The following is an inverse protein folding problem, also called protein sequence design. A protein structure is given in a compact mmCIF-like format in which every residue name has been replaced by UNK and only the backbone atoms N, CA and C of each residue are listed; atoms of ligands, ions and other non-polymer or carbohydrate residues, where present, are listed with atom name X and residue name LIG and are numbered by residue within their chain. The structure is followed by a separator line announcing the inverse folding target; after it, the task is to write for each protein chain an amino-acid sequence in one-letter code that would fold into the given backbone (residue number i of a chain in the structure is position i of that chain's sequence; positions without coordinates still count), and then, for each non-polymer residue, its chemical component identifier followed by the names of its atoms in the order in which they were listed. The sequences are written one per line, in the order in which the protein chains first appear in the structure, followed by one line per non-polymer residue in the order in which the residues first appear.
data_IF_641549928763
#
_entry.id   IF_641549928763
#
_cell.length_a   1.000
_cell.length_b   1.000
_cell.length_c   1.000
_cell.angle_alpha   90.00
_cell.angle_beta   90.00
_cell.angle_gamma   90.00
#
_symmetry.space_group_name_H-M   'P 1'
#
loop_
_entity.id
_entity.type
_entity.pdbx_description
1 polymer ?
#
# COMPACT_ATOMS: atom_id res chain seq x y z
N UNK A 1 10.04 23.38 3.32
CA UNK A 1 8.85 23.47 2.85
C UNK A 1 8.09 24.88 2.54
N UNK A 2 7.70 25.33 0.98
CA UNK A 2 7.24 26.63 0.74
C UNK A 2 6.16 27.01 1.93
N UNK A 3 6.07 28.09 2.68
CA UNK A 3 5.09 28.53 3.30
C UNK A 3 3.59 28.14 2.85
N UNK A 4 3.56 27.82 1.73
CA UNK A 4 2.14 27.74 1.11
C UNK A 4 1.34 25.79 1.52
N UNK A 5 3.03 25.64 1.14
CA UNK A 5 2.62 24.14 0.82
C UNK A 5 2.45 23.81 3.15
N UNK A 6 3.29 24.65 4.08
CA UNK A 6 3.01 24.17 4.96
C UNK A 6 1.92 24.41 5.84
N UNK A 7 1.28 25.63 5.64
CA UNK A 7 -0.45 26.26 5.75
C UNK A 7 -1.41 25.13 5.02
N UNK A 8 -1.09 24.48 4.00
CA UNK A 8 -2.32 23.17 3.67
C UNK A 8 -2.08 21.98 3.89
N UNK A 9 -0.67 21.67 4.37
CA UNK A 9 -0.62 20.07 4.87
C UNK A 9 -0.34 19.89 5.83
N UNK A 10 0.08 21.03 6.74
CA UNK A 10 0.23 21.26 8.13
C UNK A 10 -0.47 21.92 9.09
N UNK A 11 -1.04 23.33 8.94
CA UNK A 11 -2.21 23.63 9.50
C UNK A 11 -3.54 23.53 9.34
N UNK A 12 -3.99 23.66 8.10
CA UNK A 12 -5.02 23.15 7.76
C UNK A 12 -5.28 21.41 7.81
N UNK A 13 -4.76 20.84 8.61
CA UNK A 13 -4.75 19.14 8.91
C UNK A 13 -6.24 18.82 9.39
N UNK A 14 -7.14 17.65 8.77
CA UNK A 14 -8.12 17.20 8.74
C UNK A 14 -8.15 17.28 10.44
N UNK A 15 -9.55 17.40 11.13
CA UNK A 15 -9.44 17.28 12.67
C UNK A 15 -9.59 15.55 12.79
N UNK A 16 -9.37 14.69 11.53
CA UNK A 16 -9.03 13.34 12.13
C UNK A 16 -7.21 12.85 11.76
N UNK A 17 -6.65 13.85 11.84
CA UNK A 17 -5.41 13.97 11.73
C UNK A 17 -4.54 14.14 13.38
N UNK A 18 -4.91 12.85 14.03
CA UNK A 18 -4.35 12.98 15.50
C UNK A 18 -2.41 12.57 15.13
N UNK A 19 -2.23 13.43 15.90
CA UNK A 19 -0.67 14.24 16.26
C UNK A 19 -0.15 15.18 16.36
N UNK A 20 1.20 15.35 17.07
CA UNK A 20 1.78 16.47 16.90
C UNK A 20 1.95 16.99 16.07
N UNK A 21 2.09 18.32 16.27
CA UNK A 21 2.95 19.16 14.85
C UNK A 21 3.86 18.88 14.50
N UNK A 22 5.24 18.81 14.93
CA UNK A 22 5.67 17.90 14.47
C UNK A 22 5.97 16.96 13.36
N UNK A 23 4.93 15.69 13.91
CA UNK A 23 4.60 14.23 13.25
C UNK A 23 3.87 15.12 11.33
N UNK A 24 3.29 15.81 12.15
CA UNK A 24 2.57 16.48 10.73
C UNK A 24 3.23 16.89 9.72
N UNK A 25 4.60 17.73 10.46
CA UNK A 25 5.65 18.56 9.44
C UNK A 25 7.12 17.22 8.56
N UNK A 26 6.70 16.59 9.33
CA UNK A 26 7.97 15.07 9.14
C UNK A 26 6.71 14.44 7.59
N UNK A 27 5.45 14.24 7.92
CA UNK A 27 4.74 13.11 6.94
C UNK A 27 4.35 14.25 5.70
N UNK A 28 4.71 15.49 6.04
CA UNK A 28 4.80 16.11 4.86
C UNK A 28 6.12 16.11 4.03
N UNK A 29 6.87 16.35 4.68
CA UNK A 29 8.44 16.20 4.50
C UNK A 29 8.59 15.38 3.69
N UNK A 30 7.94 13.72 4.22
CA UNK A 30 8.64 12.84 3.52
C UNK A 30 7.46 12.47 2.21
N UNK A 31 6.20 13.02 2.48
CA UNK A 31 5.11 13.44 0.94
C UNK A 31 5.84 14.09 -0.20
N UNK A 32 6.71 14.99 0.33
CA UNK A 32 6.97 15.76 -0.96
C UNK A 32 8.75 15.05 -1.46
N UNK A 33 9.19 14.64 -0.75
CA UNK A 33 10.32 13.49 -0.63
C UNK A 33 9.64 12.53 -2.16
N UNK A 34 8.54 11.54 -1.58
CA UNK A 34 8.33 11.19 -2.21
C UNK A 34 7.91 11.19 -4.28
N UNK A 35 7.05 12.30 -4.15
CA UNK A 35 6.33 13.13 -5.09
C UNK A 35 7.68 13.47 -6.15
N UNK A 36 8.79 13.98 -5.40
CA UNK A 36 10.17 14.13 -5.90
C UNK A 36 10.75 13.38 -6.71
N UNK A 37 11.39 12.08 -6.02
CA UNK A 37 11.21 10.95 -6.23
C UNK A 37 10.54 10.02 -6.96
N UNK A 38 8.87 10.16 -7.07
CA UNK A 38 8.38 9.75 -8.35
C UNK A 38 8.44 10.47 -9.89
N UNK A 39 8.17 12.08 -9.50
CA UNK A 39 8.99 12.83 -10.49
C UNK A 39 9.82 12.42 -11.52
N UNK A 40 11.15 12.72 -10.64
CA UNK A 40 12.19 12.09 -10.98
C UNK A 40 12.32 10.64 -12.39
N UNK A 41 11.67 9.35 -11.59
CA UNK A 41 11.32 8.06 -11.67
C UNK A 41 10.56 8.24 -13.31
N UNK A 42 9.49 9.24 -13.05
CA UNK A 42 8.49 9.69 -14.35
C UNK A 42 9.19 10.09 -15.15
N UNK A 43 10.66 11.44 -14.98
CA UNK A 43 11.38 11.55 -16.32
C UNK A 43 12.38 11.05 -16.98
N UNK A 44 13.07 9.72 -16.21
CA UNK A 44 13.84 8.93 -16.54
C UNK A 44 13.60 7.40 -16.93
N UNK A 45 11.69 7.29 -16.80
CA UNK A 45 11.32 5.78 -16.63
C UNK A 45 11.50 5.78 -18.58
N UNK A 46 11.18 4.16 -18.58
CA UNK A 46 10.24 3.64 -19.75
C UNK A 46 9.13 4.38 -20.19
N UNK A 47 8.67 3.77 -21.72
CA UNK A 47 7.09 4.52 -21.63
C UNK A 47 6.64 3.30 -21.23
N UNK A 48 6.86 2.51 -20.66
CA UNK A 48 6.17 1.82 -19.50
C UNK A 48 5.66 2.10 -18.63
N UNK A 49 7.15 2.29 -17.84
CA UNK A 49 7.08 3.17 -15.86
C UNK A 49 5.98 4.38 -16.26
N UNK A 50 6.75 5.22 -17.66
CA UNK A 50 5.48 6.20 -17.76
C UNK A 50 4.00 6.25 -17.64
N UNK A 51 3.46 4.72 -18.25
CA UNK A 51 2.19 4.99 -18.59
C UNK A 51 1.69 4.30 -17.40
N UNK A 52 2.70 3.21 -16.62
CA UNK A 52 2.16 3.19 -15.15
C UNK A 52 2.04 3.93 -14.09
N UNK A 53 2.78 5.25 -13.70
CA UNK A 53 2.65 6.01 -13.04
C UNK A 53 1.65 7.06 -13.47
N UNK A 54 1.07 7.42 -14.93
CA UNK A 54 0.09 8.22 -15.08
C UNK A 54 -1.04 7.49 -14.67
N UNK A 55 -1.34 6.03 -14.84
CA UNK A 55 -2.49 5.32 -14.64
C UNK A 55 -2.73 4.87 -13.07
N UNK A 56 -1.77 4.89 -12.26
CA UNK A 56 -1.56 5.20 -11.10
C UNK A 56 -2.38 6.07 -10.27
N UNK A 57 -1.43 7.56 -11.16
CA UNK A 57 -1.50 8.77 -10.42
C UNK A 57 -3.55 9.28 -10.43
N UNK A 58 -3.66 8.65 -11.67
CA UNK A 58 -4.94 8.87 -12.23
C UNK A 58 -6.13 8.42 -11.57
N UNK A 59 -5.83 6.59 -11.29
CA UNK A 59 -6.52 5.72 -9.86
C UNK A 59 -6.60 6.40 -8.86
N UNK A 60 -5.25 7.30 -8.59
CA UNK A 60 -4.86 8.00 -7.35
C UNK A 60 -6.22 9.30 -6.79
N UNK A 61 -6.13 9.88 -7.90
CA UNK A 61 -6.92 11.02 -7.80
C UNK A 61 -8.15 11.03 -7.96
N UNK A 62 -8.88 10.37 -8.90
CA UNK A 62 -10.52 9.93 -8.83
C UNK A 62 -11.03 9.02 -7.80
N UNK A 63 -9.86 8.42 -7.07
CA UNK A 63 -10.72 7.57 -5.83
C UNK A 63 -10.42 8.57 -4.49
N UNK A 64 -9.51 9.13 -4.42
CA UNK A 64 -9.38 9.98 -3.33
C UNK A 64 -10.53 10.69 -2.12
N UNK A 65 -11.66 11.08 -3.71
CA UNK A 65 -12.87 11.00 -2.64
C UNK A 65 -13.53 10.59 -1.71
N UNK A 66 -13.59 9.11 -2.71
CA UNK A 66 -14.37 7.80 -2.10
C UNK A 66 -13.88 7.25 -1.03
N UNK A 67 -12.57 7.12 -1.27
CA UNK A 67 -11.47 6.62 -0.20
C UNK A 67 -11.80 7.29 1.11
N UNK A 68 -11.32 8.91 1.09
CA UNK A 68 -11.73 9.77 2.01
C UNK A 68 -13.18 9.64 3.11
N UNK A 69 -14.49 9.46 2.19
CA UNK A 69 -15.99 9.12 2.84
C UNK A 69 -15.75 7.56 3.76
N UNK A 70 -15.07 6.69 2.53
CA UNK A 70 -14.80 5.48 3.83
C UNK A 70 -13.85 5.28 4.91
N UNK A 71 -13.40 5.71 5.04
CA UNK A 71 -12.01 6.21 6.42
C UNK A 71 -13.21 6.95 6.95
N UNK A 72 -14.14 8.13 7.19
CA UNK A 72 -14.42 9.18 7.79
C UNK A 72 -15.90 7.66 8.32
N UNK A 73 -16.78 7.10 7.68
CA UNK A 73 -17.86 6.41 7.75
C UNK A 73 -16.93 5.42 8.79
N UNK A 74 -16.34 4.48 8.47
CA UNK A 74 -15.17 3.91 9.63
C UNK A 74 -15.17 4.53 10.92
N UNK A 75 -14.40 5.54 10.68
CA UNK A 75 -14.08 6.37 11.82
C UNK A 75 -15.05 6.74 12.78
N UNK A 76 -16.55 7.24 12.28
CA UNK A 76 -17.77 7.60 13.03
C UNK A 76 -17.83 6.48 13.69
N UNK A 77 -17.98 5.00 12.99
CA UNK A 77 -18.59 3.87 13.39
C UNK A 77 -17.95 2.96 14.87
N UNK A 78 -16.77 3.58 14.53
CA UNK A 78 -15.79 2.52 15.42
C UNK A 78 -14.49 3.42 16.27
N UNK A 79 -14.79 4.91 16.36
CA UNK A 79 -13.48 5.79 17.02
C UNK A 79 -12.29 5.71 16.82
N UNK A 80 -12.39 4.99 15.83
CA UNK A 80 -10.27 4.91 15.32
C UNK A 80 -10.47 4.93 14.53
N UNK A 81 -9.28 5.45 13.67
CA UNK A 81 -8.55 5.93 11.79
C UNK A 81 -8.83 4.32 11.52
N UNK A 82 -9.00 3.51 10.45
CA UNK A 82 -8.36 2.35 9.73
C UNK A 82 -7.36 2.89 9.52
N UNK A 83 -6.32 1.46 9.30
CA UNK A 83 -4.94 1.78 8.72
C UNK A 83 -4.79 1.93 7.32
N UNK A 84 -3.72 2.92 7.06
CA UNK A 84 -3.93 3.38 5.38
C UNK A 84 -3.32 2.34 4.62
N UNK A 85 -2.77 1.06 4.80
CA UNK A 85 -2.59 -0.30 4.05
C UNK A 85 -2.07 -1.42 5.22
N UNK A 86 -2.03 -2.38 4.40
CA UNK A 86 -1.54 -3.50 5.48
C UNK A 86 -0.15 -3.92 4.56
N UNK A 87 0.63 -5.00 5.88
CA UNK A 87 1.66 -5.83 5.11
C UNK A 87 1.02 -7.52 5.12
N UNK A 88 1.30 -7.82 4.35
CA UNK A 88 0.43 -9.15 3.85
C UNK A 88 1.42 -10.29 3.55
N UNK A 89 1.64 -11.43 4.28
CA UNK A 89 2.40 -12.32 3.82
C UNK A 89 2.34 -13.78 3.18
N UNK A 90 1.22 -13.51 2.75
CA UNK A 90 0.41 -15.09 1.86
C UNK A 90 1.38 -16.21 1.62
N UNK A 91 2.47 -16.34 1.97
CA UNK A 91 3.89 -17.27 1.61
C UNK A 91 4.60 -17.17 2.94
N UNK A 92 4.71 -17.96 3.51
CA UNK A 92 6.08 -18.37 4.74
C UNK A 92 6.91 -19.12 4.30
N UNK A 93 7.23 -19.87 2.49
CA UNK A 93 8.12 -20.23 1.72
C UNK A 93 9.35 -19.84 1.38
N UNK A 94 10.16 -20.47 1.07
CA UNK A 94 11.59 -19.00 0.67
C UNK A 94 12.65 -20.31 0.27
N UNK A 95 12.63 -19.67 -1.53
CA UNK A 95 14.04 -20.17 -1.98
C UNK A 95 15.45 -19.05 -2.25
N UNK A 96 15.35 -18.38 -1.33
CA UNK A 96 16.15 -17.57 -1.24
C UNK A 96 17.06 -17.50 0.28
N UNK A 97 18.36 -16.97 0.36
CA UNK A 97 18.73 -17.48 1.45
C UNK A 97 19.60 -15.99 1.77
N UNK A 98 18.70 -15.08 2.22
CA UNK A 98 19.26 -13.66 2.75
C UNK A 98 19.59 -13.95 3.75
N UNK A 99 20.87 -13.07 3.96
CA UNK A 99 22.01 -13.00 5.81
C UNK A 99 21.21 -12.29 5.99
N UNK A 100 20.47 -12.50 7.47
CA UNK A 100 19.69 -11.90 8.56
C UNK A 100 18.40 -11.37 8.04
N UNK A 101 17.52 -12.49 7.66
CA UNK A 101 16.22 -12.72 7.10
C UNK A 101 15.55 -12.62 8.15
N UNK A 102 14.60 -11.57 8.21
CA UNK A 102 13.86 -11.04 9.43
C UNK A 102 12.56 -12.19 9.39
N UNK A 103 12.51 -13.13 8.35
CA UNK A 103 11.14 -14.12 8.58
C UNK A 103 11.47 -15.33 8.58
N UNK A 104 13.37 -15.65 8.60
CA UNK A 104 13.33 -16.76 9.00
C UNK A 104 12.94 -17.95 8.59
N UNK A 105 12.50 -17.54 6.60
CA UNK A 105 11.81 -18.57 6.06
C UNK A 105 12.63 -19.57 5.73
N UNK A 106 12.11 -20.69 5.44
CA UNK A 106 12.98 -22.14 5.16
C UNK A 106 11.76 -22.99 3.92
N UNK A 107 12.19 -23.22 3.07
CA UNK A 107 12.25 -24.01 1.79
C UNK A 107 10.83 -24.88 1.95
N UNK A 108 10.26 -25.44 2.56
CA UNK A 108 9.54 -26.28 2.68
C UNK A 108 8.78 -26.03 4.55
N UNK A 109 7.73 -26.84 4.75
CA UNK A 109 6.78 -26.82 6.22
C UNK A 109 6.57 -25.43 6.70
N UNK A 110 6.00 -24.43 5.77
CA UNK A 110 5.52 -23.08 6.26
C UNK A 110 3.93 -23.20 5.61
N UNK A 111 3.01 -22.65 6.66
CA UNK A 111 2.10 -22.37 5.73
C UNK A 111 1.74 -21.36 5.13
N UNK A 112 1.06 -21.31 4.11
CA UNK A 112 0.56 -20.09 3.26
C UNK A 112 -1.25 -19.93 3.18
N UNK A 113 -1.36 -18.72 2.87
CA UNK A 113 -2.84 -18.09 2.71
C UNK A 113 -3.19 -18.45 0.97
N UNK A 114 -4.59 -19.39 1.65
CA UNK A 114 -5.69 -19.40 0.37
C UNK A 114 -5.77 -18.35 -0.50
N UNK A 115 -5.93 -18.62 -1.97
CA UNK A 115 -6.32 -17.45 -3.20
C UNK A 115 -7.39 -16.66 -1.99
N UNK A 116 -8.65 -17.49 -1.79
CA UNK A 116 -9.80 -16.82 -1.16
C UNK A 116 -9.73 -15.99 0.02
N UNK A 117 -8.69 -16.90 0.70
CA UNK A 117 -8.32 -15.32 2.04
C UNK A 117 -7.93 -14.39 1.89
N UNK A 118 -6.63 -13.92 0.70
CA UNK A 118 -6.06 -13.03 0.42
C UNK A 118 -6.94 -12.49 -0.72
N UNK A 119 -8.12 -12.56 -1.18
CA UNK A 119 -9.22 -11.57 -1.89
C UNK A 119 -10.03 -11.91 -1.05
N UNK A 120 -10.56 -12.01 0.06
CA UNK A 120 -10.86 -11.57 0.98
C UNK A 120 -10.51 -10.35 1.65
N UNK A 121 -9.38 -10.81 2.29
CA UNK A 121 -8.62 -9.22 3.00
C UNK A 121 -8.79 -8.27 1.95
N UNK A 122 -8.25 -8.55 0.54
CA UNK A 122 -8.23 -7.55 -0.37
C UNK A 122 -9.19 -6.45 -0.53
N UNK A 123 -10.67 -7.48 -0.51
CA UNK A 123 -11.51 -6.22 -0.90
C UNK A 123 -12.73 -6.14 0.71
N UNK A 124 -12.32 -6.73 1.44
CA UNK A 124 -12.77 -5.81 2.69
C UNK A 124 -11.79 -5.07 3.09
N UNK A 125 -10.49 -4.63 3.01
CA UNK A 125 -9.79 -3.21 3.29
C UNK A 125 -10.52 -2.31 2.89
N UNK A 126 -10.40 -2.85 1.09
CA UNK A 126 -10.66 -1.54 0.08
C UNK A 126 -11.81 -1.27 0.52
N UNK A 127 -12.80 -1.50 -0.11
CA UNK A 127 -14.96 -1.81 0.65
C UNK A 127 -14.76 -0.86 2.06
N UNK A 128 -14.20 -1.05 3.08
CA UNK A 128 -14.53 -0.78 4.52
C UNK A 128 -13.21 0.53 4.84
N UNK A 129 -12.47 -0.30 4.19
CA UNK A 129 -10.99 0.85 5.54
C UNK A 129 -10.86 2.43 4.08
N UNK A 130 -11.19 2.00 2.68
CA UNK A 130 -10.80 2.74 0.92
C UNK A 130 -9.20 2.60 1.44
N UNK A 131 -9.04 1.65 2.05
CA UNK A 131 -6.93 1.45 1.96
C UNK A 131 -6.76 0.73 0.35
N UNK A 132 -5.98 0.80 -0.54
CA UNK A 132 -5.93 0.85 -1.76
C UNK A 132 -4.27 0.11 -1.75
N UNK A 133 -3.59 0.42 -0.63
CA UNK A 133 -1.96 0.19 -0.63
C UNK A 133 -1.93 -0.90 0.01
N UNK A 134 -0.80 -2.29 -0.37
CA UNK A 134 -0.60 -3.37 0.37
C UNK A 134 0.73 -3.75 -0.06
N UNK A 135 1.53 -3.38 0.76
CA UNK A 135 2.35 -4.85 0.74
C UNK A 135 2.69 -6.10 1.58
N UNK A 136 3.31 -6.41 0.04
CA UNK A 136 3.42 -7.99 0.42
C UNK A 136 4.32 -8.37 0.35
N UNK A 137 5.07 -9.05 1.20
CA UNK A 137 6.16 -9.49 2.22
C UNK A 137 6.02 -11.70 2.77
N UNK A 138 6.79 -11.74 3.53
CA UNK A 138 6.95 -13.12 3.94
C UNK A 138 7.75 -14.07 3.88
N UNK A 139 8.00 -14.64 3.25
CA UNK A 139 8.87 -16.09 2.40
C UNK A 139 9.24 -15.09 1.06
N UNK A 140 9.68 -16.02 -0.18
CA UNK A 140 9.49 -15.48 -1.58
C UNK A 140 8.06 -15.26 -1.84
N UNK A 141 7.34 -14.08 -1.80
CA UNK A 141 5.95 -13.88 -2.23
C UNK A 141 5.64 -14.35 -3.56
N UNK A 142 6.72 -14.15 -4.79
CA UNK A 142 6.47 -15.03 -6.11
C UNK A 142 6.64 -16.86 -5.82
N UNK A 143 6.27 -17.24 -5.08
CA UNK A 143 6.73 -18.56 -4.76
C UNK A 143 4.97 -18.97 -4.50
N UNK A 144 4.28 -17.80 -3.66
CA UNK A 144 2.60 -18.26 -3.67
C UNK A 144 1.90 -18.60 -4.74
N UNK A 145 1.71 -19.42 -4.61
CA UNK A 145 0.33 -19.91 -5.83
C UNK A 145 -1.04 -21.25 -4.68
N UNK A 146 -1.66 -20.94 -4.92
CA UNK A 146 -2.87 -21.69 -4.24
C UNK A 146 -3.69 -21.62 -5.48
N UNK A 147 -3.91 -23.43 -5.75
CA UNK A 147 -4.57 -23.93 -6.60
C UNK A 147 -4.70 -22.89 -8.56
N UNK A 148 -3.32 -22.52 -8.61
CA UNK A 148 -3.18 -22.39 -9.73
C UNK A 148 -2.94 -20.83 -9.57
N UNK A 149 -3.49 -20.28 -9.10
CA UNK A 149 -3.86 -18.28 -8.60
C UNK A 149 -2.60 -18.44 -7.57
N UNK A 150 -1.80 -17.32 -8.46
CA UNK A 150 -0.52 -16.48 -7.80
C UNK A 150 -0.61 -15.03 -7.82
N UNK A 151 0.53 -14.22 -7.22
CA UNK A 151 0.35 -13.14 -6.84
C UNK A 151 0.09 -12.00 -8.10
N UNK A 152 0.82 -12.30 -9.41
CA UNK A 152 0.27 -11.46 -10.29
C UNK A 152 -1.00 -11.62 -10.51
N UNK A 153 -2.14 -12.92 -11.00
CA UNK A 153 -3.32 -12.80 -10.98
C UNK A 153 -4.13 -12.17 -9.62
N UNK A 154 -4.13 -12.79 -8.35
CA UNK A 154 -4.19 -11.93 -7.73
C UNK A 154 -4.45 -10.26 -8.10
N UNK A 155 -3.25 -9.23 -8.28
CA UNK A 155 -3.03 -8.37 -8.64
C UNK A 155 -3.86 -7.97 -9.57
N UNK A 156 -4.27 -8.73 -10.64
CA UNK A 156 -5.12 -8.48 -11.96
C UNK A 156 -6.58 -8.50 -11.55
N UNK A 157 -6.89 -9.22 -10.60
CA UNK A 157 -8.43 -9.32 -10.15
C UNK A 157 -8.35 -8.37 -9.09
N UNK A 158 -7.52 -7.53 -8.63
CA UNK A 158 -7.46 -6.12 -7.59
C UNK A 158 -6.95 -5.10 -8.48
N UNK A 159 -7.93 -4.25 -9.63
CA UNK A 159 -7.28 -3.28 -10.16
C UNK A 159 -6.94 -1.83 -9.89
N UNK A 160 -7.91 -2.02 -8.35
CA UNK A 160 -8.01 -0.93 -8.15
C UNK A 160 -7.16 -0.68 -6.78
N UNK A 161 -6.07 -1.56 -6.73
CA UNK A 161 -5.37 -1.65 -5.60
C UNK A 161 -3.88 -1.66 -5.96
N UNK A 162 -3.15 -1.63 -5.30
CA UNK A 162 -1.58 -1.09 -5.26
C UNK A 162 -0.62 -2.30 -4.10
N UNK A 163 0.09 -2.72 -5.54
CA UNK A 163 0.77 -3.62 -4.33
C UNK A 163 2.45 -3.14 -4.22
N UNK A 164 3.31 -3.40 -3.27
CA UNK A 164 4.63 -2.96 -3.30
C UNK A 164 4.99 -4.53 -2.78
N UNK A 165 6.00 -5.54 -3.54
CA UNK A 165 6.68 -6.67 -3.26
C UNK A 165 7.50 -6.77 -2.97
N UNK A 166 7.96 -7.26 -1.54
CA UNK A 166 9.68 -7.59 -0.91
C UNK A 166 10.09 -8.85 -1.71
N UNK A 167 10.86 -8.76 -2.54
CA UNK A 167 11.56 -10.19 -3.24
C UNK A 167 13.48 -10.23 -3.26
#
# INVERSE_FOLDING_TARGET
IDRIAKKRLVDNGDPIEIGPTKVREDKACIGVNVLLAALKAYRNGSPGVKNAMKNLFFKQFISSSKNSEKVRTFYQKHGIRPPGFIVLSPEGRCNLQCKDCYAASVPVGLPHLSAETVDRILKEKYEQWGSWFTVISGGEPFMWNDNGIDLIDMAKMHPEQYFMVYT
#
